data_IF_600966163736
#
_entry.id   IF_600966163736
#
_cell.length_a   1.000
_cell.length_b   1.000
_cell.length_c   1.000
_cell.angle_alpha   90.00
_cell.angle_beta   90.00
_cell.angle_gamma   90.00
#
_symmetry.space_group_name_H-M   'P 1'
#
loop_
_entity.id
_entity.type
_entity.pdbx_description
1 polymer ?
#
# COMPACT_ATOMS: atom_id res chain seq x y z
N UNK A 1 8.36 -9.20 -45.38
CA UNK A 1 7.24 -9.63 -44.58
C UNK A 1 7.39 -10.95 -44.13
N UNK A 2 7.61 -10.98 -42.16
CA UNK A 2 6.90 -11.87 -41.73
C UNK A 2 7.42 -11.06 -40.30
N UNK A 3 5.73 -10.85 -39.69
CA UNK A 3 5.79 -10.59 -38.25
C UNK A 3 5.48 -11.93 -37.32
N UNK A 4 6.26 -12.21 -36.20
CA UNK A 4 5.56 -12.89 -35.13
C UNK A 4 5.81 -11.99 -33.60
N UNK A 5 5.11 -11.52 -32.76
CA UNK A 5 5.13 -10.99 -31.78
C UNK A 5 4.76 -12.03 -31.06
N UNK A 6 5.10 -12.37 -30.00
CA UNK A 6 4.40 -13.28 -28.81
C UNK A 6 5.25 -13.05 -27.67
N UNK A 7 5.12 -11.73 -26.62
CA UNK A 7 5.59 -11.90 -24.81
C UNK A 7 4.53 -13.24 -24.75
N UNK A 8 5.66 -14.00 -23.68
CA UNK A 8 5.63 -14.12 -22.27
C UNK A 8 7.09 -14.46 -21.83
N UNK A 9 7.33 -13.51 -20.98
CA UNK A 9 8.34 -14.21 -19.79
C UNK A 9 7.61 -13.85 -18.04
N UNK A 10 6.89 -15.22 -17.68
CA UNK A 10 6.36 -15.56 -16.46
C UNK A 10 7.28 -15.97 -15.68
N UNK A 11 8.61 -16.17 -15.43
CA UNK A 11 9.39 -17.06 -14.56
C UNK A 11 9.17 -17.01 -13.23
N UNK A 12 8.70 -18.65 -12.99
CA UNK A 12 8.38 -19.09 -11.83
C UNK A 12 9.93 -18.86 -10.83
N UNK A 13 9.65 -17.87 -9.69
CA UNK A 13 10.21 -17.86 -9.02
C UNK A 13 10.09 -18.19 -7.70
N UNK A 14 10.08 -19.98 -7.02
CA UNK A 14 10.21 -19.91 -5.65
C UNK A 14 10.85 -19.30 -4.58
N UNK A 15 10.20 -18.22 -4.14
CA UNK A 15 11.25 -17.23 -2.86
C UNK A 15 11.03 -18.02 -1.85
N UNK A 16 12.07 -18.75 -1.37
CA UNK A 16 12.27 -18.47 -0.01
C UNK A 16 11.79 -16.92 0.89
N UNK A 17 10.94 -17.10 1.58
CA UNK A 17 10.01 -15.79 2.41
C UNK A 17 10.96 -15.46 3.47
N UNK A 18 11.85 -14.79 2.63
CA UNK A 18 11.70 -13.68 3.32
C UNK A 18 10.93 -12.35 3.43
N UNK A 19 11.12 -11.39 4.26
CA UNK A 19 10.03 -10.62 5.32
C UNK A 19 9.09 -9.90 3.75
N UNK A 20 8.22 -10.21 3.44
CA UNK A 20 7.47 -9.80 2.25
C UNK A 20 7.56 -7.85 2.43
N UNK A 21 8.03 -7.17 1.90
CA UNK A 21 8.57 -6.21 2.13
C UNK A 21 7.22 -5.12 2.17
N UNK A 22 6.05 -5.85 1.11
CA UNK A 22 4.86 -5.08 1.22
C UNK A 22 4.35 -5.12 2.46
N UNK A 23 4.12 -6.27 3.22
CA UNK A 23 3.68 -6.30 4.37
C UNK A 23 4.13 -5.43 5.75
N UNK A 24 5.79 -5.06 5.72
CA UNK A 24 6.23 -4.19 6.53
C UNK A 24 5.89 -2.74 6.23
N UNK A 25 6.05 -2.43 5.05
CA UNK A 25 5.37 -1.19 4.20
C UNK A 25 3.87 -1.03 4.88
N UNK A 26 3.11 -2.04 4.54
CA UNK A 26 1.35 -1.83 5.59
C UNK A 26 1.89 -1.31 7.16
N UNK A 27 2.45 -1.80 7.61
CA UNK A 27 2.52 -1.36 9.44
C UNK A 27 3.21 -0.23 9.15
N UNK A 28 4.40 -0.21 8.46
CA UNK A 28 4.95 1.68 8.46
C UNK A 28 4.19 2.41 7.76
N UNK A 29 3.07 1.96 7.36
CA UNK A 29 2.07 3.46 6.56
C UNK A 29 0.69 3.46 8.29
N UNK A 30 0.71 2.59 8.85
CA UNK A 30 -0.18 2.35 10.22
C UNK A 30 0.35 3.16 11.04
N UNK A 31 1.47 3.03 11.38
CA UNK A 31 2.30 3.43 12.03
C UNK A 31 2.43 5.05 12.16
N UNK A 32 3.23 5.26 10.64
CA UNK A 32 2.64 6.88 10.46
C UNK A 32 1.61 7.47 10.41
N UNK A 33 0.30 6.76 9.91
CA UNK A 33 -1.26 7.46 10.29
C UNK A 33 -1.01 7.49 11.49
N UNK A 34 -0.71 6.73 12.59
CA UNK A 34 -0.73 7.00 13.77
C UNK A 34 0.22 8.14 14.71
N UNK A 35 1.10 8.44 14.30
CA UNK A 35 2.26 8.77 14.71
C UNK A 35 2.11 10.11 14.16
N UNK A 36 1.96 10.80 13.11
CA UNK A 36 1.98 11.90 12.38
C UNK A 36 0.40 12.86 11.93
N UNK A 37 -0.45 11.59 12.29
CA UNK A 37 -2.11 11.69 11.71
C UNK A 37 -2.33 11.29 10.48
N UNK A 38 -3.70 11.51 10.11
CA UNK A 38 -4.16 11.80 9.09
C UNK A 38 -3.81 11.88 7.85
N UNK A 39 -3.33 11.56 6.75
CA UNK A 39 -2.30 12.19 5.49
C UNK A 39 -2.99 11.78 4.12
N UNK A 40 -2.86 12.50 3.05
CA UNK A 40 -3.02 12.37 1.63
C UNK A 40 -1.97 11.24 1.30
N UNK A 41 -2.27 10.93 0.15
CA UNK A 41 -1.49 9.58 -0.35
C UNK A 41 -0.04 10.05 -1.25
N UNK A 42 -0.22 11.69 -1.11
CA UNK A 42 0.79 12.65 -1.79
C UNK A 42 2.05 12.41 -0.79
N UNK A 43 1.38 12.63 0.24
CA UNK A 43 2.21 13.23 2.43
C UNK A 43 2.28 11.85 2.21
N UNK A 44 1.69 10.61 2.70
CA UNK A 44 2.61 9.37 2.69
C UNK A 44 3.11 8.88 1.52
N UNK A 45 3.18 8.98 0.66
CA UNK A 45 4.13 8.72 -0.45
C UNK A 45 5.56 9.68 -0.14
N UNK A 46 5.40 10.96 0.24
CA UNK A 46 7.03 11.12 0.60
C UNK A 46 7.34 10.85 1.93
N UNK A 47 6.30 11.32 2.69
CA UNK A 47 7.00 10.46 3.96
C UNK A 47 7.80 9.30 4.47
N UNK A 48 6.94 8.05 3.74
CA UNK A 48 7.47 6.62 3.28
C UNK A 48 8.24 6.65 2.20
N UNK A 49 8.52 7.89 1.64
CA UNK A 49 9.40 6.99 0.59
C UNK A 49 9.21 5.85 -0.42
N UNK A 50 7.60 6.18 -0.47
CA UNK A 50 7.21 4.55 -1.54
C UNK A 50 6.77 5.42 -3.12
N UNK A 51 6.99 4.70 -3.90
CA UNK A 51 6.02 4.77 -5.25
C UNK A 51 5.12 4.86 -5.05
N UNK A 52 4.48 6.37 -5.77
CA UNK A 52 2.96 6.69 -5.87
C UNK A 52 2.28 5.19 -6.30
N UNK A 53 2.48 4.38 -7.53
CA UNK A 53 2.05 3.29 -7.86
C UNK A 53 1.79 2.38 -6.69
N UNK A 54 2.94 1.72 -5.99
CA UNK A 54 3.12 0.77 -4.82
C UNK A 54 2.27 1.10 -4.25
N UNK A 55 1.84 2.65 -3.27
CA UNK A 55 1.04 3.47 -2.26
C UNK A 55 -0.22 3.38 -2.58
N UNK A 56 -0.60 3.28 -3.83
CA UNK A 56 -1.89 3.23 -4.12
C UNK A 56 -2.63 2.01 -4.19
N UNK A 57 -1.54 0.80 -4.76
CA UNK A 57 -2.51 -0.42 -4.16
C UNK A 57 -2.19 -0.68 -3.24
N UNK A 58 -1.38 -0.78 -2.56
CA UNK A 58 -1.14 -0.74 -0.50
C UNK A 58 -2.63 -0.25 -0.04
N UNK A 59 -2.73 1.29 -0.36
CA UNK A 59 -3.43 2.24 0.20
C UNK A 59 -4.98 1.32 0.01
N UNK A 60 -5.47 1.07 -1.44
CA UNK A 60 -6.83 0.11 -1.90
C UNK A 60 -6.23 -1.05 -0.87
N UNK A 61 -5.76 -1.99 -0.90
CA UNK A 61 -6.12 -3.10 -0.44
C UNK A 61 -6.36 -2.66 1.26
N UNK A 62 -5.76 -1.74 2.20
CA UNK A 62 -5.89 -1.51 3.14
C UNK A 62 -6.80 -0.65 3.88
N UNK A 63 -7.32 0.01 2.71
CA UNK A 63 -9.13 0.52 2.67
C UNK A 63 -10.35 -0.36 2.47
N UNK A 64 -10.05 -1.67 1.36
CA UNK A 64 -10.91 -2.19 1.38
C UNK A 64 -10.67 -3.55 2.88
N UNK A 65 -9.93 -3.77 3.46
CA UNK A 65 -9.67 -4.63 4.27
C UNK A 65 -9.99 -3.74 5.88
N UNK A 66 -10.90 -2.29 5.48
CA UNK A 66 -11.01 -1.67 6.64
C UNK A 66 -9.91 -1.29 7.88
N UNK A 67 -8.75 -1.33 7.80
CA UNK A 67 -7.38 -1.02 8.37
C UNK A 67 -7.39 1.01 8.26
N UNK A 68 -8.08 1.63 6.62
CA UNK A 68 -7.40 2.69 6.68
C UNK A 68 -9.34 3.16 6.22
N UNK A 69 -9.83 4.24 6.52
CA UNK A 69 -10.53 5.04 5.85
C UNK A 69 -10.15 6.40 4.90
N UNK A 70 -10.93 6.78 4.37
CA UNK A 70 -10.95 7.98 3.49
C UNK A 70 -11.72 8.89 4.35
N UNK A 71 -11.41 10.53 4.32
CA UNK A 71 -12.35 11.47 4.56
C UNK A 71 -13.71 11.61 3.55
N UNK A 72 -14.38 12.15 3.77
CA UNK A 72 -15.94 12.34 2.49
C UNK A 72 -15.61 12.82 1.68
N UNK A 73 -14.36 13.89 1.50
CA UNK A 73 -13.33 14.25 0.32
C UNK A 73 -12.37 13.69 -0.28
N UNK A 74 -12.54 12.01 -0.01
CA UNK A 74 -11.42 11.00 -0.83
C UNK A 74 -10.16 11.34 -0.73
N UNK A 75 -9.67 12.21 -0.20
CA UNK A 75 -7.82 12.77 -0.51
C UNK A 75 -7.08 12.16 0.61
N UNK A 76 -7.94 12.14 2.06
CA UNK A 76 -7.16 12.17 3.15
C UNK A 76 -7.42 10.25 3.59
N UNK A 77 -6.56 10.05 3.79
CA UNK A 77 -6.06 8.64 4.73
C UNK A 77 -6.36 8.63 5.94
N UNK A 78 -6.87 7.75 7.01
CA UNK A 78 -7.05 8.11 7.95
C UNK A 78 -7.13 6.77 8.57
N UNK A 79 -6.56 6.33 10.03
CA UNK A 79 -6.68 5.24 10.60
C UNK A 79 -8.03 4.85 10.91
N UNK A 80 -8.56 3.47 10.09
CA UNK A 80 -9.97 2.99 10.24
C UNK A 80 -9.98 2.03 11.45
N UNK A 81 -11.80 1.86 12.34
CA UNK A 81 -12.03 1.53 13.13
C UNK A 81 -10.98 -0.07 13.42
N UNK A 82 -10.97 -0.66 12.66
CA UNK A 82 -9.84 -2.08 13.31
C UNK A 82 -8.18 -1.36 14.20
N UNK A 83 -8.19 -0.39 13.39
CA UNK A 83 -6.86 -0.14 14.50
C UNK A 83 -6.92 0.04 15.78
N UNK A 84 -8.55 0.16 16.28
CA UNK A 84 -9.09 0.54 17.87
C UNK A 84 -9.05 -0.78 18.43
N UNK A 85 -8.56 -1.87 17.80
CA UNK A 85 -9.35 -3.27 18.42
C UNK A 85 -7.67 -4.07 18.66
N UNK A 86 -7.11 -3.55 17.89
CA UNK A 86 -5.55 -3.91 18.12
C UNK A 86 -4.72 -3.03 18.48
N UNK A 87 -4.23 -2.33 19.86
CA UNK A 87 -3.59 -1.33 20.72
C UNK A 87 -3.86 -2.32 21.97
#
# INVERSE_FOLDING_TARGET
>A
MKVEKTTVSSGTSTSVAGPVKSAARALDLLDEIATHGPGTQLQLSTRLSIPKSSLHALLKTMTERGWLQTDPTGSVYQLGIHSLVVS
#
